data_IF_373920496608
#
_entry.id   IF_373920496608
#
_cell.length_a   1.000
_cell.length_b   1.000
_cell.length_c   1.000
_cell.angle_alpha   90.00
_cell.angle_beta   90.00
_cell.angle_gamma   90.00
#
_symmetry.space_group_name_H-M   'P 1'
#
loop_
_entity.id
_entity.type
_entity.pdbx_description
1 polymer ?
#
# COMPACT_ATOMS: atom_id res chain seq x y z
N UNK A 1 7.27 3.63 -8.73
CA UNK A 1 6.44 3.31 -8.14
C UNK A 1 5.06 3.72 -8.76
N UNK A 2 4.40 2.87 -8.87
CA UNK A 2 2.93 2.63 -9.49
C UNK A 2 2.33 3.60 -8.90
N UNK A 3 2.06 4.67 -10.28
CA UNK A 3 0.99 5.85 -9.93
C UNK A 3 -0.60 5.52 -9.24
N UNK A 4 -0.66 5.32 -8.26
CA UNK A 4 -1.79 5.15 -7.49
C UNK A 4 -3.30 5.72 -7.45
N UNK A 5 -3.44 6.09 -9.03
CA UNK A 5 -4.29 7.30 -9.83
C UNK A 5 -6.01 6.88 -8.95
N UNK A 6 -6.58 7.27 -9.03
CA UNK A 6 -8.11 7.34 -8.79
C UNK A 6 -8.72 6.21 -10.16
N UNK A 7 -9.25 4.97 -9.73
CA UNK A 7 -9.57 4.18 -10.95
C UNK A 7 -11.05 4.82 -11.52
N UNK A 8 -10.66 4.78 -13.06
CA UNK A 8 -11.84 5.11 -13.53
C UNK A 8 -12.71 4.24 -13.82
N UNK A 9 -14.14 4.62 -14.49
CA UNK A 9 -15.69 4.03 -14.55
C UNK A 9 -15.13 2.27 -14.66
N UNK A 10 -14.46 2.75 -16.06
CA UNK A 10 -14.24 1.28 -16.78
C UNK A 10 -13.33 0.31 -16.37
N UNK A 11 -12.34 0.89 -15.32
CA UNK A 11 -11.84 -0.06 -14.41
C UNK A 11 -12.59 -0.74 -13.93
N UNK A 12 -13.46 -0.49 -12.95
CA UNK A 12 -14.44 -0.51 -11.74
C UNK A 12 -15.58 -1.31 -12.61
N UNK A 13 -15.73 -1.51 -14.03
CA UNK A 13 -16.45 -2.17 -14.58
C UNK A 13 -15.61 -3.39 -14.92
N UNK A 14 -14.30 -3.44 -15.04
CA UNK A 14 -13.44 -4.63 -15.36
C UNK A 14 -12.98 -5.46 -13.63
N UNK A 15 -13.27 -4.66 -12.75
CA UNK A 15 -12.76 -5.11 -11.18
C UNK A 15 -14.35 -6.20 -11.32
N UNK A 16 -15.18 -5.62 -11.22
CA UNK A 16 -16.69 -5.88 -11.14
C UNK A 16 -16.54 -7.33 -11.76
N UNK A 17 -16.80 -7.04 -13.27
CA UNK A 17 -16.78 -8.38 -14.37
C UNK A 17 -16.17 -9.81 -13.77
N UNK A 18 -14.43 -9.32 -13.01
CA UNK A 18 -13.54 -10.43 -12.84
C UNK A 18 -14.01 -11.24 -11.23
N UNK A 19 -15.41 -10.11 -10.46
CA UNK A 19 -15.78 -11.33 -9.86
C UNK A 19 -17.07 -11.45 -10.04
N UNK A 20 -17.38 -11.20 -11.35
CA UNK A 20 -18.81 -12.09 -11.30
C UNK A 20 -20.17 -10.68 -11.79
N UNK A 21 -19.38 -9.65 -11.36
CA UNK A 21 -20.52 -8.80 -11.26
C UNK A 21 -20.88 -7.99 -12.57
N UNK A 22 -21.54 -8.53 -13.02
CA UNK A 22 -21.21 -8.25 -14.62
C UNK A 22 -22.69 -7.23 -15.57
N UNK A 23 -24.30 -7.42 -13.92
CA UNK A 23 -25.31 -6.95 -14.75
C UNK A 23 -25.47 -6.13 -13.87
N UNK A 24 -24.55 -5.35 -12.80
CA UNK A 24 -25.04 -4.37 -12.18
C UNK A 24 -25.42 -3.09 -12.58
N UNK A 25 -26.43 -2.52 -12.09
CA UNK A 25 -26.59 -1.38 -12.09
C UNK A 25 -26.16 0.03 -12.12
N UNK A 26 -25.85 0.88 -12.54
CA UNK A 26 -24.90 1.85 -13.09
C UNK A 26 -24.80 2.74 -11.49
N UNK A 27 -25.46 2.65 -10.97
CA UNK A 27 -25.66 3.37 -9.25
C UNK A 27 -24.89 2.55 -8.43
N UNK A 28 -25.05 1.12 -8.64
CA UNK A 28 -24.06 0.15 -7.97
C UNK A 28 -22.38 0.51 -8.55
N UNK A 29 -22.22 0.84 -9.65
CA UNK A 29 -20.76 0.91 -10.56
C UNK A 29 -20.00 2.38 -9.16
N UNK A 30 -21.06 2.78 -9.84
CA UNK A 30 -20.82 4.34 -9.42
C UNK A 30 -20.67 4.35 -7.04
N UNK A 31 -20.98 3.77 -6.82
CA UNK A 31 -20.77 3.35 -5.36
C UNK A 31 -19.31 2.53 -5.12
N UNK A 32 -19.46 1.30 -6.33
CA UNK A 32 -17.99 0.72 -6.17
C UNK A 32 -16.96 2.02 -6.42
N UNK A 33 -17.31 2.53 -7.23
CA UNK A 33 -15.56 3.95 -7.06
C UNK A 33 -15.71 4.52 -5.81
N UNK A 34 -16.54 4.85 -4.99
CA UNK A 34 -16.36 5.67 -3.87
C UNK A 34 -15.93 4.80 -2.77
N UNK A 35 -16.69 3.72 -2.46
CA UNK A 35 -15.79 2.73 -1.76
C UNK A 35 -14.25 2.28 -2.28
N UNK A 36 -13.89 2.10 -3.32
CA UNK A 36 -12.73 2.48 -3.86
C UNK A 36 -11.67 3.26 -3.45
N UNK A 37 -12.19 4.66 -3.44
CA UNK A 37 -11.33 5.83 -3.16
C UNK A 37 -11.68 5.66 -1.37
N UNK A 38 -12.41 5.41 -0.74
CA UNK A 38 -12.66 5.19 0.99
C UNK A 38 -11.44 4.29 1.25
N UNK A 39 -11.27 2.92 0.62
CA UNK A 39 -10.46 2.56 0.85
C UNK A 39 -8.88 2.59 0.67
N UNK A 40 -8.59 3.25 -0.61
CA UNK A 40 -7.31 4.22 -0.70
C UNK A 40 -7.11 4.79 0.05
N UNK A 41 -7.72 6.27 1.07
CA UNK A 41 -7.66 6.85 2.01
C UNK A 41 -7.45 6.07 3.22
N UNK A 42 -8.07 5.23 3.16
CA UNK A 42 -7.96 4.47 4.43
C UNK A 42 -6.38 4.02 4.15
N UNK A 43 -6.02 3.31 3.62
CA UNK A 43 -4.80 2.48 3.03
C UNK A 43 -3.79 3.77 3.30
N UNK A 44 -3.97 4.81 2.63
CA UNK A 44 -3.01 5.78 2.70
C UNK A 44 -2.61 5.70 4.35
N UNK A 45 -3.55 6.24 5.03
CA UNK A 45 -3.34 6.72 6.39
C UNK A 45 -2.76 5.60 7.59
N UNK A 46 -2.40 4.35 6.79
CA UNK A 46 -2.35 3.27 7.86
C UNK A 46 -0.53 3.56 7.84
N UNK A 47 -0.12 3.59 8.62
CA UNK A 47 1.67 3.72 8.74
C UNK A 47 2.35 2.16 8.34
N UNK A 48 3.06 2.01 7.31
CA UNK A 48 3.72 1.48 7.12
C UNK A 48 4.62 0.76 8.19
N UNK A 49 4.43 -0.52 8.10
CA UNK A 49 5.93 -1.32 9.12
C UNK A 49 7.30 -0.81 8.72
N UNK A 50 7.52 0.02 9.26
CA UNK A 50 9.18 0.02 9.03
C UNK A 50 10.26 -0.91 8.90
N UNK A 51 11.18 -1.10 7.64
CA UNK A 51 11.38 -2.09 6.61
C UNK A 51 12.95 -2.69 8.20
N UNK A 52 12.60 -4.18 8.25
CA UNK A 52 14.23 -4.32 8.84
C UNK A 52 15.50 -3.70 8.31
N UNK A 53 15.20 -2.68 7.33
CA UNK A 53 16.53 -2.48 6.59
C UNK A 53 16.70 -0.79 7.35
N UNK A 54 15.73 -0.33 7.69
CA UNK A 54 15.80 0.89 8.75
C UNK A 54 16.25 0.63 10.20
N UNK A 55 16.65 -0.48 10.49
CA UNK A 55 17.05 -0.46 11.56
C UNK A 55 18.76 -0.12 11.51
N UNK A 56 19.24 0.77 11.93
CA UNK A 56 20.81 1.31 11.96
C UNK A 56 21.64 -0.27 12.00
N UNK A 57 22.28 -0.73 11.19
CA UNK A 57 23.13 -1.67 11.50
C UNK A 57 23.52 -1.68 12.94
N UNK A 58 23.77 -2.99 13.99
CA UNK A 58 24.41 -2.75 15.38
C UNK A 58 26.09 -2.48 15.07
N UNK A 59 26.62 -1.30 15.55
CA UNK A 59 27.72 -1.21 15.45
C UNK A 59 28.52 -1.94 16.81
N UNK A 60 29.23 -2.76 16.48
CA UNK A 60 29.88 -3.16 17.26
C UNK A 60 31.29 -2.27 17.91
N UNK A 61 31.04 -1.93 18.98
CA UNK A 61 32.76 -1.00 19.51
C UNK A 61 33.52 -1.68 19.71
N UNK A 62 34.42 -1.70 18.32
CA UNK A 62 35.68 -2.40 18.67
C UNK A 62 36.61 -1.45 19.80
N UNK A 63 36.90 -2.24 21.10
CA UNK A 63 38.14 -1.74 21.99
C UNK A 63 39.02 -1.51 21.50
N UNK A 64 39.55 -0.51 20.96
CA UNK A 64 41.03 -1.00 20.68
C UNK A 64 42.09 -1.84 21.98
N UNK A 65 42.55 -2.56 20.80
CA UNK A 65 43.76 -3.58 22.25
C UNK A 65 44.34 -2.33 22.52
N UNK A 66 44.48 -2.98 24.45
CA UNK A 66 45.46 -2.34 25.04
C UNK A 66 46.67 -2.24 25.05
N UNK A 67 47.14 -1.50 23.81
CA UNK A 67 48.83 -1.65 23.95
C UNK A 67 49.71 -2.03 24.93
N UNK A 68 50.40 -2.94 25.04
CA UNK A 68 51.48 -3.81 26.00
C UNK A 68 52.42 -2.88 26.32
N UNK A 69 52.77 -2.96 27.46
CA UNK A 69 53.97 -2.13 28.44
C UNK A 69 55.28 -2.23 27.29
#
# INVERSE_FOLDING_TARGET
MSDLQTPTIEEIRLYAARHGLQGLPEDQFARLGELAQTVREAGLALPRMPSKEDEPAHLFTMTAPRGTK
#
